data_IF_959546298811
#
_entry.id   IF_959546298811
#
_cell.length_a   1.000
_cell.length_b   1.000
_cell.length_c   1.000
_cell.angle_alpha   90.00
_cell.angle_beta   90.00
_cell.angle_gamma   90.00
#
_symmetry.space_group_name_H-M   'P 1'
#
loop_
_entity.id
_entity.type
_entity.pdbx_description
1 polymer ?
#
# COMPACT_ATOMS: atom_id res chain seq x y z
N UNK A 1 -12.05 -40.61 11.84
CA UNK A 1 -10.70 -39.90 12.06
C UNK A 1 -9.51 -39.86 10.72
N UNK A 2 -9.38 -40.81 10.01
CA UNK A 2 -8.97 -40.78 8.61
C UNK A 2 -9.52 -39.60 7.39
N UNK A 3 -10.49 -39.26 7.67
CA UNK A 3 -11.51 -38.55 6.50
C UNK A 3 -11.36 -37.14 7.37
N UNK A 4 -11.29 -37.03 8.46
CA UNK A 4 -11.68 -35.76 8.92
C UNK A 4 -10.06 -35.17 8.99
N UNK A 5 -8.97 -35.80 8.92
CA UNK A 5 -7.62 -35.54 9.32
C UNK A 5 -7.19 -35.12 7.60
N UNK A 6 -7.61 -35.61 6.55
CA UNK A 6 -7.38 -35.61 5.06
C UNK A 6 -8.36 -34.12 5.14
N UNK A 7 -9.52 -33.63 5.67
CA UNK A 7 -10.39 -32.58 5.21
C UNK A 7 -9.82 -31.48 6.34
N UNK A 8 -9.31 -31.75 7.14
CA UNK A 8 -8.32 -30.61 7.76
C UNK A 8 -7.15 -30.43 7.21
N UNK A 9 -6.54 -31.14 6.51
CA UNK A 9 -5.39 -30.81 5.40
C UNK A 9 -5.31 -30.24 4.36
N UNK A 10 -6.64 -30.56 3.22
CA UNK A 10 -7.39 -29.80 2.45
C UNK A 10 -7.66 -28.02 2.75
N UNK A 11 -8.29 -27.86 3.93
CA UNK A 11 -9.08 -27.08 4.34
C UNK A 11 -7.43 -25.89 4.76
N UNK A 12 -6.46 -26.33 5.19
CA UNK A 12 -5.27 -25.39 6.00
C UNK A 12 -4.43 -24.92 4.59
N UNK A 13 -4.10 -26.29 4.05
CA UNK A 13 -4.38 -25.96 2.39
C UNK A 13 -4.93 -24.93 1.40
N UNK A 14 -6.19 -24.58 1.56
CA UNK A 14 -7.22 -24.11 1.11
C UNK A 14 -6.79 -22.34 1.49
N UNK A 15 -6.39 -22.73 3.12
CA UNK A 15 -6.49 -21.32 3.84
C UNK A 15 -4.66 -20.16 3.68
N UNK A 16 -3.88 -21.39 3.17
CA UNK A 16 -2.49 -20.87 2.65
C UNK A 16 -2.75 -20.50 1.39
N UNK A 17 -3.44 -21.00 0.34
CA UNK A 17 -3.47 -20.05 -1.14
C UNK A 17 -4.25 -19.19 -0.82
N UNK A 18 -5.34 -19.08 -0.22
CA UNK A 18 -6.38 -18.02 -0.27
C UNK A 18 -5.31 -16.72 0.43
N UNK A 19 -4.14 -17.32 1.54
CA UNK A 19 -3.36 -16.02 2.13
C UNK A 19 -2.08 -15.68 0.97
N UNK A 20 -1.95 -16.41 -0.07
CA UNK A 20 -0.69 -16.50 -0.77
C UNK A 20 -1.62 -15.07 -1.74
N UNK A 21 -2.49 -15.46 -2.57
CA UNK A 21 -3.45 -15.01 -3.28
C UNK A 21 -3.56 -13.44 -2.95
N UNK A 22 -4.11 -13.66 -2.12
CA UNK A 22 -4.31 -11.79 -1.65
C UNK A 22 -3.39 -11.06 -1.20
N UNK A 23 -2.06 -11.47 -1.03
CA UNK A 23 -0.75 -11.08 -0.59
C UNK A 23 -0.50 -10.73 -2.17
N UNK A 24 -0.48 -11.78 -3.55
CA UNK A 24 0.06 -11.14 -4.40
C UNK A 24 -0.35 -10.00 -5.18
N UNK A 25 -2.24 -9.59 -4.80
CA UNK A 25 -2.96 -8.06 -5.26
C UNK A 25 -2.73 -7.24 -4.38
N UNK A 26 -3.00 -7.26 -2.80
CA UNK A 26 -2.74 -6.69 -2.07
C UNK A 26 -1.54 -6.40 -0.82
N UNK A 27 -1.55 -4.95 0.09
CA UNK A 27 -1.34 -5.69 1.28
C UNK A 27 -1.69 -6.10 2.42
N UNK A 28 -1.09 -7.36 2.95
CA UNK A 28 -2.15 -7.52 4.29
C UNK A 28 -1.02 -8.06 5.25
N UNK A 29 -1.21 -7.47 6.17
CA UNK A 29 -0.74 -7.86 7.35
C UNK A 29 -1.27 -8.35 8.60
N UNK A 30 -1.39 -10.19 9.01
CA UNK A 30 -2.22 -10.47 9.88
C UNK A 30 -2.08 -10.20 11.72
N UNK A 31 -0.69 -9.89 11.47
CA UNK A 31 0.12 -9.49 12.94
C UNK A 31 -1.21 -7.94 13.46
N UNK A 32 -0.95 -6.98 12.45
CA UNK A 32 -1.22 -5.15 12.54
C UNK A 32 -2.61 -4.87 12.27
N UNK A 33 -3.18 -6.31 11.42
CA UNK A 33 -4.50 -6.16 11.16
C UNK A 33 -4.93 -4.96 9.91
N UNK A 34 -3.49 -4.94 9.46
CA UNK A 34 -2.80 -3.94 8.31
C UNK A 34 -3.56 -4.48 6.96
N UNK A 35 -4.96 -4.04 6.08
CA UNK A 35 -5.32 -3.99 4.92
C UNK A 35 -4.69 -2.71 4.18
N UNK A 36 -4.25 -2.86 2.72
CA UNK A 36 -3.89 -1.63 2.28
C UNK A 36 -4.16 -2.27 0.77
N UNK A 37 -5.34 -2.03 -0.42
CA UNK A 37 -5.47 -2.01 -0.92
C UNK A 37 -4.38 -2.28 -2.03
N UNK A 38 -3.47 -2.61 -3.01
CA UNK A 38 -2.53 -2.04 -3.95
C UNK A 38 -3.38 -2.15 -5.62
N UNK A 39 -3.26 -1.28 -6.05
CA UNK A 39 -3.49 -0.75 -7.41
C UNK A 39 -2.40 -0.80 -8.50
N UNK A 40 -1.47 -1.81 -8.74
CA UNK A 40 -0.57 -1.38 -10.03
C UNK A 40 -0.57 -0.32 -11.43
N UNK A 41 0.14 0.15 -11.95
CA UNK A 41 0.33 0.45 -13.44
C UNK A 41 0.72 -0.75 -14.38
N UNK A 42 0.21 -1.43 -14.82
CA UNK A 42 0.74 -2.60 -15.65
C UNK A 42 1.89 -2.39 -16.23
N UNK A 43 1.60 -1.29 -17.08
CA UNK A 43 3.27 -1.11 -18.03
C UNK A 43 4.48 -0.20 -17.23
N UNK A 44 4.04 0.22 -16.23
CA UNK A 44 5.06 1.55 -15.62
C UNK A 44 5.22 1.02 -14.30
N UNK A 45 4.49 0.43 -13.31
CA UNK A 45 4.57 0.59 -12.06
C UNK A 45 5.43 -0.88 -11.69
N UNK A 46 5.46 -0.91 -10.44
CA UNK A 46 6.17 -2.07 -9.36
C UNK A 46 5.05 -2.20 -8.50
N UNK A 47 4.34 -2.62 -7.64
CA UNK A 47 3.34 -2.87 -7.06
C UNK A 47 4.46 -3.87 -6.08
N UNK A 48 5.67 -4.53 -6.13
CA UNK A 48 6.79 -5.05 -5.12
C UNK A 48 7.58 -4.32 -4.76
N UNK A 49 7.51 -2.88 -5.43
CA UNK A 49 8.48 -1.81 -4.32
C UNK A 49 7.55 -1.06 -3.52
N UNK A 50 6.41 -1.18 -3.60
CA UNK A 50 5.22 -0.38 -2.54
C UNK A 50 5.00 -1.61 -1.15
N UNK A 51 5.14 -2.96 -1.77
CA UNK A 51 4.60 -4.29 -1.01
C UNK A 51 6.13 -3.88 0.10
N UNK A 52 7.40 -4.22 -0.53
CA UNK A 52 8.20 -3.84 0.26
C UNK A 52 8.66 -2.88 1.02
N UNK A 53 8.42 -1.42 0.58
CA UNK A 53 8.49 -0.78 1.55
C UNK A 53 7.90 -0.46 2.83
N UNK A 54 6.41 -0.86 2.43
CA UNK A 54 5.36 -0.98 3.85
C UNK A 54 5.83 -2.18 4.52
N UNK A 55 6.20 -2.78 4.27
CA UNK A 55 7.68 -4.40 5.06
C UNK A 55 8.94 -3.36 5.66
N UNK A 56 9.42 -2.66 4.97
CA UNK A 56 10.81 -2.22 5.38
C UNK A 56 10.08 -0.80 6.49
N UNK A 57 8.66 -0.15 5.92
CA UNK A 57 8.37 0.74 7.22
C UNK A 57 8.07 0.18 8.19
N UNK A 58 7.65 -1.15 8.46
CA UNK A 58 7.03 -2.07 9.96
C UNK A 58 8.26 -2.44 11.01
N UNK A 59 9.31 -2.81 10.40
CA UNK A 59 10.65 -2.81 10.61
C UNK A 59 11.65 -1.45 11.40
N UNK A 60 11.34 -0.67 10.45
CA UNK A 60 12.18 0.68 10.56
C UNK A 60 11.54 1.50 11.30
N UNK A 61 10.50 2.16 11.29
CA UNK A 61 9.47 2.93 11.90
C UNK A 61 8.23 2.38 11.78
N UNK A 62 8.09 1.86 12.79
CA UNK A 62 6.54 1.22 13.72
C UNK A 62 5.68 2.21 13.51
N UNK A 63 6.14 3.44 14.29
CA UNK A 63 5.22 4.62 14.50
C UNK A 63 4.63 5.02 13.10
N UNK A 64 5.20 5.50 12.47
CA UNK A 64 5.28 5.40 10.57
C UNK A 64 3.71 4.47 9.69
N UNK A 65 4.34 3.02 10.06
CA UNK A 65 3.60 2.04 10.00
C UNK A 65 2.48 2.01 10.37
N UNK A 66 1.98 2.09 11.47
CA UNK A 66 0.69 2.41 12.32
C UNK A 66 -0.22 3.45 11.76
N UNK A 67 0.24 4.53 11.78
CA UNK A 67 -0.34 5.84 11.03
C UNK A 67 -0.83 5.32 9.21
N UNK A 68 0.19 4.73 8.23
CA UNK A 68 0.18 4.63 7.36
C UNK A 68 -1.25 3.27 7.46
N UNK A 69 -1.72 2.44 8.54
CA UNK A 69 -2.40 1.28 8.47
C UNK A 69 -3.89 1.92 8.91
N UNK A 70 -4.02 2.56 9.81
CA UNK A 70 -4.83 3.53 10.23
C UNK A 70 -5.89 4.42 9.58
N UNK A 71 -4.81 4.99 8.55
CA UNK A 71 -4.98 6.17 7.54
C UNK A 71 -5.17 6.08 6.47
N UNK A 72 -4.29 4.85 5.80
CA UNK A 72 -4.44 4.64 4.70
C UNK A 72 -4.92 3.66 3.89
N UNK A 73 -6.15 3.20 3.05
CA UNK A 73 -6.95 1.57 2.58
C UNK A 73 -6.15 1.65 1.52
N UNK A 74 -5.97 2.23 0.57
CA UNK A 74 -5.88 2.17 -0.91
C UNK A 74 -4.51 2.75 -1.49
N UNK A 75 -3.52 2.66 -2.26
CA UNK A 75 -2.30 2.81 -3.19
C UNK A 75 -2.44 2.70 -4.43
N UNK A 76 -2.68 3.71 -4.96
CA UNK A 76 -2.91 3.17 -6.65
C UNK A 76 -1.49 4.01 -7.43
N UNK A 77 -0.90 3.11 -8.05
CA UNK A 77 0.17 3.71 -8.90
C UNK A 77 -0.35 4.58 -10.45
N UNK A 78 -0.40 5.50 -10.21
CA UNK A 78 -0.82 6.48 -11.38
C UNK A 78 -0.49 7.86 -11.20
N UNK A 79 -0.25 8.82 -12.17
CA UNK A 79 -0.04 10.28 -11.85
C UNK A 79 -0.70 11.28 -11.18
N UNK A 80 -0.25 12.01 -10.46
CA UNK A 80 -1.27 12.84 -9.65
C UNK A 80 -2.17 14.02 -10.16
N UNK A 81 -2.04 14.48 -11.39
CA UNK A 81 -2.42 15.31 -11.98
C UNK A 81 -4.40 14.70 -13.03
N UNK A 82 -4.05 13.30 -12.45
CA UNK A 82 -5.53 12.74 -12.90
C UNK A 82 -6.86 13.23 -11.41
N UNK A 83 -6.16 13.88 -10.64
CA UNK A 83 -7.34 13.82 -9.63
C UNK A 83 -7.54 15.27 -8.53
N UNK A 84 -6.94 16.23 -9.11
CA UNK A 84 -7.65 17.60 -9.20
C UNK A 84 -7.40 18.47 -9.73
N UNK A 85 -8.14 19.23 -10.78
CA UNK A 85 -8.13 20.01 -11.82
C UNK A 85 -8.28 21.50 -11.47
N UNK A 86 -8.35 21.78 -10.08
CA UNK A 86 -7.78 23.20 -9.69
C UNK A 86 -6.77 23.42 -9.39
N UNK A 87 -5.49 22.33 -9.03
CA UNK A 87 -4.45 23.01 -9.25
C UNK A 87 -3.72 22.51 -10.67
N UNK A 88 -3.25 24.13 -10.88
CA UNK A 88 -2.77 23.82 -12.10
C UNK A 88 -1.60 23.14 -12.57
N UNK A 89 -1.51 23.10 -14.01
CA UNK A 89 0.09 21.89 -13.62
C UNK A 89 0.96 22.42 -13.27
N UNK A 90 1.85 21.58 -12.50
CA UNK A 90 2.86 21.75 -11.40
C UNK A 90 4.25 21.20 -12.23
N UNK A 91 5.11 22.28 -12.13
CA UNK A 91 6.41 22.10 -12.89
C UNK A 91 7.25 21.17 -12.91
N UNK A 92 6.88 20.52 -11.53
CA UNK A 92 7.53 19.08 -11.67
C UNK A 92 6.37 18.33 -11.15
N UNK A 93 6.08 17.25 -11.61
CA UNK A 93 4.63 15.76 -11.04
C UNK A 93 5.52 15.55 -9.72
N UNK A 94 5.18 15.28 -8.82
CA UNK A 94 5.01 15.17 -7.27
C UNK A 94 5.32 13.64 -7.44
N UNK A 95 5.90 12.81 -6.58
CA UNK A 95 5.99 11.72 -6.67
C UNK A 95 4.85 10.60 -6.05
N UNK A 96 4.07 11.65 -5.19
CA UNK A 96 3.09 11.28 -4.91
C UNK A 96 2.06 12.16 -4.05
N UNK A 97 0.67 11.80 -3.82
CA UNK A 97 -0.21 12.86 -3.61
C UNK A 97 -1.52 12.18 -2.95
N UNK A 98 -2.17 12.68 -1.98
CA UNK A 98 -2.78 12.39 -0.81
C UNK A 98 -4.18 12.85 -1.59
N UNK A 99 -5.38 11.89 -1.77
CA UNK A 99 -6.64 12.43 -1.82
C UNK A 99 -7.48 12.76 -0.32
N UNK A 100 -7.71 14.22 -0.35
CA UNK A 100 -8.63 14.42 0.69
C UNK A 100 -9.71 13.75 1.30
N UNK A 101 -9.80 13.21 2.14
CA UNK A 101 -10.73 12.88 3.12
C UNK A 101 -10.82 10.98 2.03
N UNK A 102 -10.48 10.43 1.27
CA UNK A 102 -10.35 9.06 1.15
C UNK A 102 -9.69 7.91 1.27
N UNK A 103 -8.75 8.24 2.41
CA UNK A 103 -8.18 7.09 2.75
C UNK A 103 -7.12 6.92 1.63
N UNK A 104 -6.89 7.18 0.33
CA UNK A 104 -6.17 6.79 -0.62
C UNK A 104 -4.61 7.71 -1.16
N UNK A 105 -3.69 7.12 -2.09
CA UNK A 105 -2.48 7.45 -1.42
C UNK A 105 -2.22 6.99 -3.42
N UNK A 106 -2.15 8.14 -3.81
CA UNK A 106 -1.37 8.11 -5.40
C UNK A 106 0.17 7.65 -5.07
N UNK A 107 0.68 7.04 -5.72
CA UNK A 107 2.31 7.12 -6.58
C UNK A 107 2.45 7.13 -7.58
N UNK A 108 3.31 8.21 -8.03
CA UNK A 108 3.66 8.08 -9.88
C UNK A 108 4.50 6.89 -9.94
N UNK A 109 3.63 6.17 -11.17
CA UNK A 109 4.62 4.65 -11.10
C UNK A 109 6.31 4.95 -11.38
N UNK A 110 6.56 3.45 -10.92
CA UNK A 110 8.41 3.07 -11.55
C UNK A 110 8.57 1.94 -11.62
N UNK A 111 9.02 1.53 -12.80
CA UNK A 111 9.34 -0.04 -13.14
C UNK A 111 10.26 -0.33 -12.66
N UNK A 112 11.27 0.95 -12.04
CA UNK A 112 12.49 -0.01 -11.51
C UNK A 112 12.16 -0.98 -10.42
N UNK A 113 12.73 -2.13 -10.10
CA UNK A 113 13.09 -2.58 -8.69
C UNK A 113 14.16 -2.10 -8.25
N UNK A 114 14.48 -0.95 -7.52
CA UNK A 114 15.29 -1.07 -6.69
C UNK A 114 15.37 -0.03 -5.01
N UNK A 115 16.32 -0.36 -4.37
CA UNK A 115 16.28 0.15 -3.21
C UNK A 115 16.51 1.44 -2.91
N UNK A 116 16.75 2.70 -3.45
CA UNK A 116 16.65 4.24 -3.88
C UNK A 116 14.85 4.32 -4.14
N UNK A 117 14.48 3.43 -5.37
CA UNK A 117 13.02 3.63 -5.49
C UNK A 117 11.83 2.76 -4.22
N UNK A 118 12.35 1.91 -3.15
CA UNK A 118 12.00 1.22 -2.14
C UNK A 118 12.10 2.42 -0.74
N UNK A 119 12.97 3.14 -0.77
CA UNK A 119 12.98 4.04 0.76
C UNK A 119 12.49 5.30 -0.59
N UNK A 120 12.59 5.82 -1.28
CA UNK A 120 11.86 7.13 -2.02
C UNK A 120 10.39 6.89 -1.96
N UNK A 121 9.68 5.86 -2.10
CA UNK A 121 8.38 5.20 -1.66
C UNK A 121 8.07 5.11 0.19
N UNK A 122 8.89 4.63 0.44
CA UNK A 122 8.51 4.37 2.49
C UNK A 122 8.77 6.18 2.92
N UNK A 123 9.46 6.87 2.63
CA UNK A 123 9.37 8.25 2.87
C UNK A 123 7.96 9.20 2.32
N UNK A 124 7.73 8.59 1.00
CA UNK A 124 6.37 9.02 0.16
C UNK A 124 5.19 8.92 0.97
N UNK A 125 5.41 7.12 1.57
CA UNK A 125 4.49 6.93 2.20
C UNK A 125 3.84 7.38 3.86
N UNK A 126 5.20 7.48 4.34
CA UNK A 126 5.55 8.33 5.35
C UNK A 126 4.09 9.81 5.62
N UNK A 127 5.20 10.75 4.68
CA UNK A 127 4.79 11.84 4.37
C UNK A 127 3.44 11.93 3.96
N UNK A 128 2.93 10.65 3.04
CA UNK A 128 1.50 11.51 2.71
C UNK A 128 0.55 10.72 3.82
N UNK A 129 0.83 9.62 4.55
CA UNK A 129 0.03 8.97 5.04
C UNK A 129 -0.45 10.25 6.71
N UNK A 130 0.35 11.08 7.09
CA UNK A 130 0.44 12.44 7.98
C UNK A 130 -0.93 13.05 7.58
N UNK A 131 -0.91 13.50 6.19
CA UNK A 131 -1.70 14.29 5.39
C UNK A 131 -3.50 13.54 6.04
N UNK A 132 -3.44 12.28 5.63
CA UNK A 132 -4.46 11.63 5.81
C UNK A 132 -4.84 11.48 7.16
N UNK A 133 -4.04 11.49 8.52
CA UNK A 133 -3.81 11.61 9.52
C UNK A 133 -4.67 12.86 10.02
N UNK A 134 -3.85 14.03 9.52
CA UNK A 134 -4.66 14.87 10.02
C UNK A 134 -5.92 15.42 9.78
N UNK A 135 -6.34 14.57 8.39
CA UNK A 135 -7.80 15.09 8.23
C UNK A 135 -8.60 13.94 8.70
N UNK A 136 -8.03 12.75 9.11
CA UNK A 136 -9.42 12.08 9.85
C UNK A 136 -9.41 12.13 11.48
N UNK A 137 -8.48 12.85 11.76
CA UNK A 137 -7.90 13.60 13.19
C UNK A 137 -8.90 14.87 13.38
N UNK A 138 -9.27 15.62 12.51
CA UNK A 138 -9.89 16.89 12.83
C UNK A 138 -11.61 16.69 12.39
N UNK A 139 -12.01 15.34 11.95
CA UNK A 139 -13.64 15.22 11.46
C UNK A 139 -13.73 13.99 12.65
#
# INVERSE_FOLDING_TARGET
MLSYIKASFFMLFFIVICYLVVNSIDYFDITSGCYIAITGDVLKGNEDTIRTALRNLKYEDSDSYNRVCGYVSKIIENTCLNSDPRFGYPKQMPDGCYIKGSKTIYLKPVEKNSDEVVTSRMEELKRLSEFSKEFWQEF
#
